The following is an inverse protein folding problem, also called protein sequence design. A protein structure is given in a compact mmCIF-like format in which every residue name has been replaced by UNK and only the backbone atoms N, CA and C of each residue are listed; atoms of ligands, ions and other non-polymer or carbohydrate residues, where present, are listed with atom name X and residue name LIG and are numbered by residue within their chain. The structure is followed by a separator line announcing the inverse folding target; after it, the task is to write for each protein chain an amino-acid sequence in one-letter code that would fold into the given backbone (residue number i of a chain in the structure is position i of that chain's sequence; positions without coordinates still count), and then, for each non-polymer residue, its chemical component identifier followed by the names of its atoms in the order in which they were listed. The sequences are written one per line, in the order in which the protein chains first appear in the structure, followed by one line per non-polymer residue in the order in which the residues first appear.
data_IF_526430457647
#
_entry.id   IF_526430457647
#
_cell.length_a   1.000
_cell.length_b   1.000
_cell.length_c   1.000
_cell.angle_alpha   90.00
_cell.angle_beta   90.00
_cell.angle_gamma   90.00
#
_symmetry.space_group_name_H-M   'P 1'
#
loop_
_entity.id
_entity.type
_entity.pdbx_description
1 polymer ?
#
# COMPACT_ATOMS: atom_id res chain seq x y z
N UNK A 1 -11.66 29.38 -21.81
CA UNK A 1 -12.76 27.87 -22.05
C UNK A 1 -12.09 27.12 -20.44
N UNK A 2 -13.53 26.68 -19.99
CA UNK A 2 -13.49 25.82 -18.60
C UNK A 2 -13.26 24.27 -18.80
N UNK A 3 -12.39 23.65 -18.63
CA UNK A 3 -12.41 22.31 -18.98
C UNK A 3 -13.33 21.43 -17.88
N UNK A 4 -13.72 20.03 -19.16
CA UNK A 4 -14.75 19.52 -18.26
C UNK A 4 -13.98 19.03 -17.20
N UNK A 5 -14.57 18.96 -15.74
CA UNK A 5 -14.12 17.98 -15.03
C UNK A 5 -14.99 16.73 -15.32
N UNK A 6 -14.38 15.25 -15.76
CA UNK A 6 -14.17 14.24 -16.12
C UNK A 6 -14.78 13.58 -14.62
N UNK A 7 -15.85 13.20 -14.38
CA UNK A 7 -16.20 12.35 -13.56
C UNK A 7 -15.89 10.88 -13.58
N UNK A 8 -15.19 10.81 -12.41
CA UNK A 8 -14.96 9.06 -12.62
C UNK A 8 -15.72 8.44 -11.64
N UNK A 9 -16.61 7.22 -12.73
CA UNK A 9 -17.81 6.59 -12.04
C UNK A 9 -17.14 5.07 -12.23
N UNK A 10 -17.54 4.44 -10.77
CA UNK A 10 -16.85 3.24 -10.67
C UNK A 10 -17.73 2.18 -11.51
N UNK A 11 -16.88 1.06 -12.00
CA UNK A 11 -17.12 0.02 -12.81
C UNK A 11 -17.99 -1.18 -12.34
N UNK A 12 -18.88 -1.76 -12.91
CA UNK A 12 -20.19 -3.07 -12.47
C UNK A 12 -18.66 -4.07 -11.73
N UNK A 13 -18.74 -4.89 -10.61
CA UNK A 13 -17.94 -5.72 -10.77
C UNK A 13 -18.37 -7.09 -11.49
N UNK A 14 -17.56 -7.87 -11.95
CA UNK A 14 -17.75 -9.06 -13.01
C UNK A 14 -18.95 -10.12 -12.32
N UNK A 15 -19.91 -10.02 -13.02
CA UNK A 15 -20.54 -11.42 -12.73
C UNK A 15 -20.44 -11.87 -14.11
N UNK A 16 -20.06 -13.40 -13.61
CA UNK A 16 -19.35 -14.40 -14.25
C UNK A 16 -20.49 -14.67 -15.59
N UNK A 17 -21.73 -14.48 -15.51
CA UNK A 17 -22.37 -14.74 -16.40
C UNK A 17 -22.81 -13.93 -17.54
N UNK A 18 -22.35 -13.06 -17.99
CA UNK A 18 -22.37 -12.05 -19.27
C UNK A 18 -21.43 -11.36 -19.77
N UNK A 19 -21.04 -11.61 -20.97
CA UNK A 19 -19.59 -10.86 -21.26
C UNK A 19 -19.80 -9.24 -21.74
N UNK A 20 -20.97 -9.22 -21.92
CA UNK A 20 -21.49 -7.66 -22.61
C UNK A 20 -22.42 -6.62 -21.85
N UNK A 21 -22.32 -7.15 -20.43
CA UNK A 21 -23.20 -5.94 -19.68
C UNK A 21 -21.66 -4.93 -19.06
N UNK A 22 -20.91 -3.95 -19.71
CA UNK A 22 -20.14 -3.24 -19.35
C UNK A 22 -20.37 -2.13 -18.96
N UNK A 23 -22.02 -1.74 -19.23
CA UNK A 23 -22.26 -0.44 -18.60
C UNK A 23 -21.83 0.40 -17.61
N UNK A 24 -21.69 1.73 -17.78
CA UNK A 24 -21.42 2.72 -16.33
C UNK A 24 -22.18 2.55 -15.53
N UNK A 25 -21.77 2.37 -14.52
CA UNK A 25 -22.84 2.13 -12.73
C UNK A 25 -23.75 3.42 -12.74
N UNK A 26 -24.87 3.90 -13.41
CA UNK A 26 -25.52 4.77 -12.62
C UNK A 26 -26.06 4.80 -11.26
N UNK A 27 -25.55 5.79 -10.61
CA UNK A 27 -26.44 6.00 -9.75
C UNK A 27 -25.43 5.66 -8.54
N UNK A 28 -24.19 4.96 -8.55
CA UNK A 28 -23.61 4.70 -6.99
C UNK A 28 -22.18 5.56 -7.28
N UNK A 29 -21.97 6.47 -6.63
CA UNK A 29 -20.54 7.09 -6.32
C UNK A 29 -20.21 6.30 -5.12
N UNK A 30 -18.70 6.22 -5.30
CA UNK A 30 -18.01 5.51 -4.68
C UNK A 30 -17.92 6.37 -3.50
N UNK A 31 -18.05 5.42 -2.21
CA UNK A 31 -18.16 5.66 -0.67
C UNK A 31 -16.79 6.88 -0.88
N UNK A 32 -17.06 8.23 -0.05
CA UNK A 32 -15.89 8.94 0.16
C UNK A 32 -14.93 8.13 1.28
N UNK A 33 -15.12 6.84 2.16
CA UNK A 33 -13.99 6.62 3.01
C UNK A 33 -12.92 5.54 2.14
N UNK A 34 -13.17 5.81 0.92
CA UNK A 34 -11.41 5.46 0.57
C UNK A 34 -10.49 6.28 0.59
N UNK A 35 -9.73 6.19 2.38
CA UNK A 35 -8.75 7.23 1.60
C UNK A 35 -7.09 6.71 0.81
N UNK A 36 -7.56 5.85 -0.42
CA UNK A 36 -6.46 5.59 -1.25
C UNK A 36 -6.86 6.72 -2.27
N UNK A 37 -7.25 7.86 -1.98
CA UNK A 37 -6.54 8.81 -2.87
C UNK A 37 -4.96 8.67 -3.22
N UNK A 38 -4.71 8.02 -4.00
CA UNK A 38 -3.20 8.17 -4.48
C UNK A 38 -3.31 9.76 -4.74
N UNK A 39 -2.51 10.62 -3.66
CA UNK A 39 -2.09 12.15 -4.39
C UNK A 39 -1.35 11.99 -5.62
N UNK A 40 -1.41 12.69 -6.59
CA UNK A 40 -1.07 13.17 -7.99
C UNK A 40 0.57 12.60 -7.74
N UNK A 41 1.01 11.66 -7.70
CA UNK A 41 1.79 10.54 -8.25
C UNK A 41 1.85 10.87 -9.61
N UNK A 42 2.98 11.24 -10.39
CA UNK A 42 3.37 11.16 -11.88
C UNK A 42 2.80 9.87 -12.13
N UNK A 43 1.74 9.50 -12.62
CA UNK A 43 1.06 8.24 -13.14
C UNK A 43 2.28 7.60 -14.35
N UNK A 44 3.08 6.69 -13.66
CA UNK A 44 4.42 6.27 -14.06
C UNK A 44 3.79 6.11 -15.29
N UNK A 45 4.76 6.09 -16.37
CA UNK A 45 4.03 5.92 -17.83
C UNK A 45 4.33 4.66 -18.52
N UNK A 46 3.11 3.75 -18.81
CA UNK A 46 2.47 2.95 -19.08
C UNK A 46 3.67 2.15 -20.11
N UNK A 47 4.33 0.73 -19.92
CA UNK A 47 5.23 0.41 -21.19
C UNK A 47 4.18 0.34 -21.77
N UNK A 48 3.59 0.23 -23.44
CA UNK A 48 3.22 0.65 -23.86
C UNK A 48 4.05 -0.82 -25.37
N UNK A 49 5.21 -0.42 -25.28
CA UNK A 49 5.95 -1.41 -26.24
C UNK A 49 6.57 -3.00 -25.68
N UNK A 50 6.23 -3.48 -26.69
CA UNK A 50 6.91 -5.10 -26.24
C UNK A 50 8.20 -5.64 -27.36
N UNK A 51 9.37 -5.91 -26.28
CA UNK A 51 10.45 -6.43 -26.81
C UNK A 51 10.41 -8.18 -26.83
N UNK A 52 10.74 -8.73 -27.84
CA UNK A 52 10.49 -10.53 -28.57
C UNK A 52 12.18 -10.35 -28.50
N UNK A 53 12.67 -11.47 -27.75
CA UNK A 53 13.79 -12.15 -27.71
C UNK A 53 13.73 -13.98 -28.05
N UNK A 54 14.66 -14.20 -28.96
CA UNK A 54 14.69 -14.97 -29.16
C UNK A 54 15.94 -15.67 -28.94
N UNK A 55 15.62 -17.22 -27.83
CA UNK A 55 16.65 -17.56 -27.37
C UNK A 55 17.01 -18.98 -27.39
N UNK A 56 17.71 -20.08 -27.20
CA UNK A 56 17.92 -21.32 -26.75
C UNK A 56 17.61 -21.50 -25.37
N UNK A 57 16.94 -22.80 -24.76
CA UNK A 57 16.64 -23.37 -23.54
C UNK A 57 17.56 -23.04 -22.69
N UNK A 58 18.79 -23.10 -22.81
CA UNK A 58 20.05 -22.92 -21.68
C UNK A 58 20.17 -21.16 -21.87
N UNK A 59 20.27 -20.54 -22.53
CA UNK A 59 20.22 -18.90 -22.29
C UNK A 59 19.00 -18.89 -21.92
N UNK A 60 17.50 -19.21 -21.76
CA UNK A 60 16.91 -18.73 -20.93
C UNK A 60 16.49 -18.91 -19.24
N UNK A 61 17.48 -20.68 -19.05
CA UNK A 61 17.60 -20.51 -18.18
C UNK A 61 18.58 -19.79 -17.08
N UNK A 62 19.58 -19.41 -18.01
CA UNK A 62 20.92 -18.47 -17.08
C UNK A 62 20.21 -17.32 -16.84
N UNK A 63 19.20 -16.67 -17.71
CA UNK A 63 18.66 -15.35 -17.60
C UNK A 63 17.93 -15.42 -16.66
N UNK A 64 16.92 -16.53 -16.24
CA UNK A 64 16.11 -16.83 -15.05
C UNK A 64 17.31 -16.93 -13.88
N UNK A 65 18.38 -17.60 -14.04
CA UNK A 65 18.70 -17.94 -13.06
C UNK A 65 19.80 -16.66 -12.22
N UNK A 66 19.80 -15.87 -13.51
CA UNK A 66 20.68 -14.53 -12.99
C UNK A 66 19.71 -13.62 -12.55
N UNK A 67 17.97 -13.48 -13.24
CA UNK A 67 16.91 -12.78 -12.53
C UNK A 67 16.84 -13.27 -11.25
N UNK A 68 16.53 -14.45 -10.82
CA UNK A 68 16.21 -14.82 -9.42
C UNK A 68 17.33 -14.32 -8.50
N UNK A 69 18.71 -14.40 -8.51
CA UNK A 69 19.78 -14.15 -7.68
C UNK A 69 19.52 -12.54 -7.51
N UNK A 70 19.29 -11.90 -8.54
CA UNK A 70 18.90 -10.68 -8.22
C UNK A 70 18.01 -10.54 -7.88
N UNK A 71 16.87 -11.18 -7.36
CA UNK A 71 15.78 -10.62 -6.58
C UNK A 71 14.84 -10.25 -7.83
N UNK A 72 14.97 -10.03 -8.97
CA UNK A 72 13.96 -9.07 -10.47
C UNK A 72 13.45 -10.20 -10.94
N UNK A 73 12.30 -9.35 -11.25
CA UNK A 73 12.33 -10.25 -12.38
C UNK A 73 13.08 -10.31 -13.75
N UNK A 74 13.13 -11.09 -15.23
CA UNK A 74 13.96 -11.01 -16.05
C UNK A 74 13.32 -9.52 -17.13
N UNK A 75 12.54 -9.33 -17.20
CA UNK A 75 12.61 -7.83 -17.27
C UNK A 75 12.87 -6.64 -16.43
N UNK A 76 13.13 -6.74 -15.64
CA UNK A 76 13.77 -5.65 -14.59
C UNK A 76 14.88 -5.64 -14.77
N UNK A 77 15.86 -7.30 -14.74
CA UNK A 77 16.99 -7.41 -15.37
C UNK A 77 17.53 -6.68 -16.35
N UNK A 78 16.69 -7.07 -17.19
CA UNK A 78 16.86 -6.00 -18.67
C UNK A 78 16.41 -4.55 -18.64
N UNK A 79 15.74 -3.94 -17.91
CA UNK A 79 16.05 -2.92 -17.48
C UNK A 79 16.64 -1.90 -16.91
N UNK A 80 17.93 -2.83 -15.88
CA UNK A 80 18.80 -2.52 -15.23
C UNK A 80 19.85 -2.65 -16.15
N UNK A 81 20.26 -3.53 -17.09
CA UNK A 81 21.25 -3.88 -18.00
C UNK A 81 21.27 -2.23 -19.01
N UNK A 82 19.92 -1.80 -18.99
CA UNK A 82 19.97 -0.48 -20.51
C UNK A 82 20.11 0.15 -19.39
N UNK A 83 20.78 0.55 -18.02
CA UNK A 83 20.77 1.75 -17.00
C UNK A 83 19.05 2.54 -16.66
N UNK A 84 18.24 1.83 -17.43
CA UNK A 84 16.70 2.31 -17.40
C UNK A 84 16.36 2.80 -16.25
N UNK A 85 16.72 1.77 -14.76
CA UNK A 85 16.06 1.85 -13.94
C UNK A 85 17.10 1.47 -12.89
N UNK A 86 16.89 2.31 -11.50
CA UNK A 86 17.33 2.12 -10.10
C UNK A 86 16.35 0.86 -9.64
N UNK A 87 16.97 0.05 -10.13
CA UNK A 87 15.81 -1.45 -9.56
C UNK A 87 15.99 -1.27 -7.90
N UNK A 88 14.73 -0.31 -7.01
CA UNK A 88 15.27 -0.62 -5.69
C UNK A 88 15.36 -2.14 -4.92
N UNK A 89 16.58 -2.34 -4.77
CA UNK A 89 16.69 -3.88 -4.07
C UNK A 89 15.32 -3.77 -2.90
N UNK A 90 13.99 -4.79 -3.16
CA UNK A 90 13.53 -5.02 -2.00
C UNK A 90 14.05 -5.35 -0.88
N UNK A 91 14.48 -4.28 0.15
CA UNK A 91 15.20 -4.91 1.30
C UNK A 91 14.39 -6.04 2.52
N UNK A 92 15.35 -6.73 2.07
CA UNK A 92 15.01 -8.11 3.13
C UNK A 92 13.75 -7.88 4.01
N UNK A 93 12.29 -8.53 4.00
CA UNK A 93 11.69 -8.62 4.91
C UNK A 93 12.34 -8.87 6.37
N UNK A 94 12.90 -7.55 7.35
CA UNK A 94 12.87 -8.30 8.49
C UNK A 94 12.21 -9.27 9.15
N UNK A 95 12.78 -10.60 9.27
CA UNK A 95 11.73 -11.55 9.76
C UNK A 95 12.09 -11.95 11.05
N UNK A 96 10.75 -10.91 11.57
CA UNK A 96 10.35 -11.15 13.01
C UNK A 96 9.12 -11.53 13.25
N UNK A 97 9.13 -12.59 14.63
CA UNK A 97 8.26 -13.31 14.91
C UNK A 97 6.60 -13.43 15.08
N UNK A 98 5.67 -14.00 13.98
CA UNK A 98 4.24 -13.43 13.65
C UNK A 98 3.70 -13.03 14.97
N UNK A 99 4.03 -13.20 16.06
CA UNK A 99 3.22 -13.06 17.55
C UNK A 99 3.38 -11.60 17.42
N UNK A 100 5.03 -11.39 17.63
CA UNK A 100 5.20 -9.76 17.73
C UNK A 100 5.24 -8.92 16.76
N UNK A 101 4.50 -8.86 15.81
CA UNK A 101 3.97 -8.55 14.50
C UNK A 101 2.46 -8.51 14.80
N UNK A 102 2.04 -9.65 14.92
CA UNK A 102 0.91 -9.02 15.79
C UNK A 102 0.21 -8.51 16.34
N UNK A 103 1.17 -8.05 17.93
CA UNK A 103 0.88 -7.43 18.82
C UNK A 103 1.03 -6.11 18.78
N UNK A 104 2.30 -5.81 17.81
CA UNK A 104 2.68 -4.23 17.18
C UNK A 104 1.65 -3.96 16.60
N UNK A 105 0.82 -4.56 15.55
CA UNK A 105 -0.19 -4.37 14.67
C UNK A 105 -1.06 -3.69 15.61
N UNK A 106 -1.80 -4.53 16.91
CA UNK A 106 -2.88 -4.53 17.63
C UNK A 106 -2.60 -2.56 18.23
N UNK A 107 -1.77 -2.66 18.63
CA UNK A 107 -0.94 -1.17 19.49
C UNK A 107 -1.45 -0.19 18.60
N UNK A 108 -0.35 -0.31 16.96
CA UNK A 108 -0.59 0.47 15.93
C UNK A 108 -1.92 0.84 15.88
N UNK A 109 -2.53 -0.02 15.69
CA UNK A 109 -4.35 -0.20 15.71
C UNK A 109 -5.08 1.31 16.58
N UNK A 110 -4.99 0.81 17.87
CA UNK A 110 -5.60 1.84 19.06
C UNK A 110 -4.70 3.15 18.80
N UNK A 111 -3.45 3.56 18.67
CA UNK A 111 -2.74 4.51 18.19
C UNK A 111 -3.36 5.04 17.33
N UNK A 112 -4.18 4.38 15.74
CA UNK A 112 -4.58 5.11 14.48
C UNK A 112 -5.96 5.09 14.62
N UNK A 113 -6.58 4.54 15.79
CA UNK A 113 -8.02 4.75 16.12
C UNK A 113 -8.23 6.50 17.20
N UNK A 114 -6.89 6.55 17.76
CA UNK A 114 -7.12 7.75 18.58
C UNK A 114 -6.53 8.85 17.44
N UNK A 115 -5.58 9.13 16.49
CA UNK A 115 -5.53 9.55 15.69
C UNK A 115 -6.91 10.05 14.59
N UNK A 116 -7.35 8.98 13.87
CA UNK A 116 -8.90 9.07 13.82
C UNK A 116 -9.85 9.69 14.45
N UNK A 117 -9.61 9.45 15.54
CA UNK A 117 -10.82 10.55 16.21
C UNK A 117 -10.37 11.92 16.21
N UNK A 118 -9.35 12.21 16.82
CA UNK A 118 -8.74 13.43 16.71
C UNK A 118 -8.87 14.49 15.57
N UNK A 119 -8.30 13.56 14.34
CA UNK A 119 -8.67 13.95 12.79
C UNK A 119 -9.76 14.84 12.56
N UNK A 120 -10.88 13.37 13.39
CA UNK A 120 -12.50 13.78 12.95
C UNK A 120 -12.95 15.45 13.79
N UNK A 121 -12.26 15.16 15.30
CA UNK A 121 -13.20 16.17 15.87
C UNK A 121 -12.19 17.39 15.29
N UNK A 122 -11.33 17.41 15.06
CA UNK A 122 -10.31 18.91 14.49
C UNK A 122 -11.30 19.30 13.19
N UNK A 123 -11.70 18.21 11.76
CA UNK A 123 -12.20 18.70 11.07
C UNK A 123 -13.43 19.27 11.23
N UNK A 124 -14.29 18.90 12.36
CA UNK A 124 -15.76 19.35 12.69
C UNK A 124 -15.76 20.81 13.06
N UNK A 125 -14.47 21.18 13.72
CA UNK A 125 -13.88 22.08 14.42
C UNK A 125 -14.33 21.96 15.73
N UNK A 126 -14.53 20.49 16.14
CA UNK A 126 -14.76 20.49 17.62
C UNK A 126 -13.88 19.86 18.91
N UNK A 127 -12.33 20.51 18.19
CA UNK A 127 -11.16 20.48 18.94
C UNK A 127 -11.22 21.13 20.34
N UNK A 128 -12.27 22.07 20.84
CA UNK A 128 -12.40 22.69 22.04
C UNK A 128 -13.21 21.39 22.90
N UNK A 129 -14.00 20.23 22.44
CA UNK A 129 -14.53 19.45 23.14
C UNK A 129 -13.29 17.89 23.18
N UNK A 130 -12.55 18.08 22.73
CA UNK A 130 -10.91 17.01 22.93
C UNK A 130 -10.91 17.31 24.69
N UNK A 131 -11.07 16.26 25.52
CA UNK A 131 -10.32 16.21 26.75
C UNK A 131 -8.63 15.53 26.68
N UNK A 132 -8.34 16.48 26.58
CA UNK A 132 -6.65 16.54 26.22
C UNK A 132 -5.80 14.99 27.38
N UNK A 133 -6.85 15.28 28.71
CA UNK A 133 -6.07 14.17 29.44
C UNK A 133 -6.69 13.07 29.50
N UNK A 134 -7.75 12.91 28.96
CA UNK A 134 -8.24 11.48 28.95
C UNK A 134 -7.54 10.86 27.31
N UNK A 135 -6.67 11.47 26.13
CA UNK A 135 -5.78 11.18 25.30
C UNK A 135 -4.59 11.19 26.16
N UNK A 136 -3.62 12.14 26.67
CA UNK A 136 -2.40 12.02 27.57
C UNK A 136 -2.84 10.41 28.23
N UNK A 137 -3.63 9.72 28.90
CA UNK A 137 -3.59 8.60 29.64
C UNK A 137 -3.57 7.59 28.51
N UNK A 138 -3.93 7.61 27.24
CA UNK A 138 -4.30 6.23 26.44
C UNK A 138 -3.14 6.26 25.60
N UNK A 139 -2.45 7.31 25.73
CA UNK A 139 -1.05 7.48 24.83
C UNK A 139 -0.03 7.08 25.86
N UNK A 140 -0.22 6.69 27.05
CA UNK A 140 1.04 6.77 28.22
C UNK A 140 0.61 5.12 28.23
N UNK A 141 -0.72 4.54 28.46
CA UNK A 141 -1.08 3.55 28.18
C UNK A 141 -0.60 2.28 26.83
N UNK A 142 -0.66 3.10 25.71
CA UNK A 142 -0.36 2.68 24.90
C UNK A 142 1.54 2.52 24.76
N UNK A 143 2.27 3.61 25.66
CA UNK A 143 3.55 3.54 25.60
C UNK A 143 4.24 2.05 26.25
N UNK A 144 3.29 1.94 27.49
CA UNK A 144 3.34 1.14 28.51
C UNK A 144 3.58 -0.39 28.11
N UNK A 145 2.67 -0.85 27.22
CA UNK A 145 2.19 -1.79 26.27
C UNK A 145 3.10 -1.98 25.40
N UNK A 146 4.00 -1.26 24.50
CA UNK A 146 5.09 -0.97 24.02
C UNK A 146 6.21 -1.60 24.36
N UNK A 147 6.61 -0.56 25.93
CA UNK A 147 7.67 -1.11 26.73
C UNK A 147 7.50 -2.59 26.93
N UNK A 148 6.55 -2.94 27.05
CA UNK A 148 6.04 -4.46 27.59
C UNK A 148 6.46 -5.58 26.71
N UNK A 149 6.29 -5.11 25.39
CA UNK A 149 6.29 -6.14 24.32
C UNK A 149 7.66 -6.23 23.62
N UNK A 150 8.68 -4.72 24.05
CA UNK A 150 9.70 -5.05 23.59
C UNK A 150 10.89 -5.31 24.70
N UNK A 151 10.60 -5.27 26.01
CA UNK A 151 11.09 -6.34 26.78
C UNK A 151 10.57 -7.61 26.87
N UNK A 152 9.44 -7.97 26.67
CA UNK A 152 9.20 -9.59 26.38
C UNK A 152 10.28 -10.19 25.13
N UNK A 153 10.03 -9.19 24.62
CA UNK A 153 11.16 -9.65 23.02
C UNK A 153 12.86 -10.06 23.89
N UNK A 154 13.55 -9.18 24.16
CA UNK A 154 14.46 -8.97 24.60
C UNK A 154 14.79 -10.35 25.86
N UNK A 155 13.97 -10.93 26.32
CA UNK A 155 13.97 -11.84 27.55
C UNK A 155 13.79 -12.99 26.73
N UNK A 156 13.87 -13.34 25.53
CA UNK A 156 13.33 -14.53 24.38
C UNK A 156 14.85 -14.61 23.78
#
# INVERSE_FOLDING_TARGET
MKGLAYEQRARRPLSYADASDRGPCEGRQASPSNPTGVGDAPAKERLSEIFVFRCTPTEKAVLRAKAEAAGLSAADLLREALGLTEVRRRKPIPRAAPELVRAAGRIGGNLNQIARWLNRAARAGESRQIDALQVARQLVAIERQLARLIEGDRRC
#
